data_IF_721553001629
#
_entry.id   IF_721553001629
#
_cell.length_a   1.000
_cell.length_b   1.000
_cell.length_c   1.000
_cell.angle_alpha   90.00
_cell.angle_beta   90.00
_cell.angle_gamma   90.00
#
_symmetry.space_group_name_H-M   'P 1'
#
loop_
_entity.id
_entity.type
_entity.pdbx_description
1 polymer ?
#
# COMPACT_ATOMS: atom_id res chain seq x y z
N UNK A 1 -56.27 -3.34 -8.25
CA UNK A 1 -55.39 -4.20 -6.74
C UNK A 1 -55.10 -2.94 -5.86
N UNK A 2 -55.77 -2.88 -4.73
CA UNK A 2 -55.17 -2.04 -3.68
C UNK A 2 -54.44 -2.79 -3.10
N UNK A 3 -52.57 -2.20 -3.02
CA UNK A 3 -52.04 -2.81 -2.33
C UNK A 3 -52.59 -2.91 -0.54
N UNK A 4 -52.62 -3.85 0.33
CA UNK A 4 -52.65 -3.54 1.75
C UNK A 4 -51.48 -2.68 2.74
N UNK A 5 -51.99 -1.66 3.24
CA UNK A 5 -51.13 -0.97 4.04
C UNK A 5 -50.17 -1.81 4.76
N UNK A 6 -48.93 -1.81 4.85
CA UNK A 6 -48.17 -2.24 5.83
C UNK A 6 -48.38 -1.93 7.13
N UNK A 7 -48.58 -3.38 7.61
CA UNK A 7 -48.92 -3.48 9.68
C UNK A 7 -47.60 -2.44 9.86
N UNK A 8 -48.03 -1.78 11.29
CA UNK A 8 -47.37 -0.97 11.96
C UNK A 8 -46.62 -1.66 12.54
N UNK A 9 -47.05 -3.44 12.88
CA UNK A 9 -46.49 -4.15 13.68
C UNK A 9 -44.79 -4.94 12.74
N UNK A 10 -45.16 -4.81 11.52
CA UNK A 10 -44.44 -5.60 10.66
C UNK A 10 -43.15 -4.29 10.61
N UNK A 11 -43.61 -3.04 10.32
CA UNK A 11 -42.67 -1.74 10.54
C UNK A 11 -41.82 -2.09 11.54
N UNK A 12 -42.31 -2.16 12.86
CA UNK A 12 -41.86 -2.09 13.86
C UNK A 12 -40.46 -3.07 14.10
N UNK A 13 -41.03 -4.31 13.82
CA UNK A 13 -39.88 -5.76 13.89
C UNK A 13 -38.90 -5.35 12.90
N UNK A 14 -39.54 -4.81 11.40
CA UNK A 14 -38.50 -5.09 10.74
C UNK A 14 -37.28 -4.26 10.86
N UNK A 15 -37.76 -3.20 11.83
CA UNK A 15 -36.77 -1.53 12.58
C UNK A 15 -36.37 -2.74 13.07
N UNK A 16 -36.19 -3.59 14.50
CA UNK A 16 -35.64 -4.15 15.35
C UNK A 16 -34.78 -5.05 14.79
N UNK A 17 -34.87 -5.45 13.89
CA UNK A 17 -34.17 -6.71 12.94
C UNK A 17 -33.20 -5.64 12.05
N UNK A 18 -33.37 -4.77 11.65
CA UNK A 18 -32.60 -4.20 11.39
C UNK A 18 -30.99 -3.68 12.03
N UNK A 19 -31.86 -3.08 13.20
CA UNK A 19 -31.05 -2.48 14.30
C UNK A 19 -30.32 -3.83 14.33
N UNK A 20 -30.50 -4.80 14.65
CA UNK A 20 -30.60 -5.57 15.22
C UNK A 20 -28.90 -6.47 14.18
N UNK A 21 -29.09 -6.39 12.92
CA UNK A 21 -28.52 -7.00 12.10
C UNK A 21 -27.19 -6.18 12.26
N UNK A 22 -27.47 -4.84 11.87
CA UNK A 22 -26.41 -3.67 12.10
C UNK A 22 -25.72 -3.81 13.38
N UNK A 23 -25.98 -4.21 14.44
CA UNK A 23 -25.26 -4.34 15.89
C UNK A 23 -23.99 -5.55 15.40
N UNK A 24 -24.83 -6.61 14.72
CA UNK A 24 -23.76 -7.54 14.81
C UNK A 24 -22.74 -7.48 13.59
N UNK A 25 -23.02 -6.64 12.92
CA UNK A 25 -22.40 -6.24 11.48
C UNK A 25 -21.47 -5.25 12.08
N UNK A 26 -21.86 -4.60 13.24
CA UNK A 26 -20.44 -3.44 13.95
C UNK A 26 -19.99 -4.14 14.87
N UNK A 27 -20.27 -4.98 15.65
CA UNK A 27 -19.61 -5.84 16.26
C UNK A 27 -18.30 -7.12 15.69
N UNK A 28 -19.21 -7.17 14.84
CA UNK A 28 -17.55 -8.18 14.33
C UNK A 28 -16.62 -7.10 14.09
N UNK A 29 -17.44 -6.38 12.96
CA UNK A 29 -15.83 -5.52 12.67
C UNK A 29 -15.18 -4.38 13.77
N UNK A 30 -15.98 -4.32 14.87
CA UNK A 30 -15.15 -3.89 16.18
C UNK A 30 -13.89 -5.06 16.73
N UNK A 31 -14.20 -5.95 16.28
CA UNK A 31 -13.57 -7.07 17.51
C UNK A 31 -12.75 -7.61 16.07
N UNK A 32 -12.28 -7.18 15.02
CA UNK A 32 -11.53 -7.35 13.69
C UNK A 32 -10.38 -7.08 14.32
N UNK A 33 -9.58 -8.05 14.76
CA UNK A 33 -8.07 -7.85 15.02
C UNK A 33 -7.16 -8.18 13.84
N UNK A 34 -7.86 -8.87 12.62
CA UNK A 34 -6.82 -8.64 11.50
C UNK A 34 -6.29 -7.65 10.87
N UNK A 35 -5.12 -7.39 10.15
CA UNK A 35 -4.48 -6.44 9.18
C UNK A 35 -5.32 -6.83 7.89
N UNK A 36 -5.50 -6.07 7.60
CA UNK A 36 -5.98 -6.32 5.83
C UNK A 36 -4.92 -5.08 4.69
N UNK A 37 -4.70 -6.00 4.02
CA UNK A 37 -3.66 -5.14 2.93
C UNK A 37 -4.27 -5.39 1.41
N UNK A 38 -4.49 -4.40 0.81
CA UNK A 38 -5.28 -3.59 -0.61
C UNK A 38 -4.23 -3.54 -1.45
N UNK A 39 -4.00 -4.31 -2.59
CA UNK A 39 -2.83 -3.62 -3.42
C UNK A 39 -3.91 -3.05 -4.28
N UNK A 40 -4.62 -2.11 -4.88
CA UNK A 40 -5.38 -1.25 -5.27
C UNK A 40 -5.29 -1.16 -7.33
N UNK A 41 -5.64 -1.86 -7.95
CA UNK A 41 -6.20 -1.58 -9.26
C UNK A 41 -6.44 -0.12 -9.39
N UNK A 42 -4.98 0.78 -9.56
CA UNK A 42 -4.79 1.95 -10.11
C UNK A 42 -4.77 2.62 -11.44
N UNK A 43 -4.41 1.52 -12.21
CA UNK A 43 -3.56 1.38 -13.45
C UNK A 43 -2.11 1.33 -13.57
N UNK A 44 -1.60 1.93 -14.23
CA UNK A 44 -0.24 2.08 -14.17
C UNK A 44 0.35 3.00 -13.18
N UNK A 45 0.72 2.38 -11.96
CA UNK A 45 1.30 2.99 -10.74
C UNK A 45 1.31 1.92 -9.65
N UNK A 46 1.03 2.94 -8.23
CA UNK A 46 1.65 1.93 -7.07
C UNK A 46 0.13 2.36 -6.03
N UNK A 47 -0.30 1.79 -5.79
CA UNK A 47 -1.23 2.17 -4.29
C UNK A 47 -1.33 0.73 -3.39
N UNK A 48 -0.81 0.95 -2.42
CA UNK A 48 -1.55 -0.07 -0.97
C UNK A 48 -2.19 0.51 -0.09
N UNK A 49 -3.28 0.15 0.01
CA UNK A 49 -4.32 0.51 1.36
C UNK A 49 -3.89 -0.55 2.45
N UNK A 50 -3.86 -0.26 3.42
CA UNK A 50 -3.29 -0.93 5.05
C UNK A 50 -4.43 -0.67 6.26
N UNK A 51 -5.51 -1.56 6.19
CA UNK A 51 -6.31 -1.26 7.40
C UNK A 51 -5.75 -1.88 8.67
N UNK A 52 -5.23 -1.59 9.92
CA UNK A 52 -4.54 -2.70 10.72
C UNK A 52 -5.80 -2.73 12.41
N UNK A 53 -5.95 -3.95 12.03
CA UNK A 53 -6.84 -3.74 13.68
C UNK A 53 -8.07 -3.63 13.50
N UNK A 54 -9.10 -2.84 12.17
CA UNK A 54 -9.80 -2.02 12.14
C UNK A 54 -9.83 -0.75 12.46
N UNK A 55 -8.53 0.08 12.71
CA UNK A 55 -8.42 1.08 13.88
C UNK A 55 -7.51 2.45 12.87
N UNK A 56 -6.35 1.93 12.32
CA UNK A 56 -5.58 2.79 11.75
C UNK A 56 -5.65 2.42 10.08
N UNK A 57 -5.75 3.20 9.40
CA UNK A 57 -5.71 3.25 7.94
C UNK A 57 -4.35 4.15 7.32
N UNK A 58 -3.47 2.92 6.66
CA UNK A 58 -2.26 3.25 6.34
C UNK A 58 -2.93 3.45 4.35
N UNK A 59 -1.76 4.71 4.10
CA UNK A 59 -1.86 4.52 2.10
C UNK A 59 -0.48 4.51 2.25
N UNK A 60 -0.27 3.68 1.16
CA UNK A 60 1.42 3.11 0.31
C UNK A 60 1.37 3.73 -1.26
N UNK A 61 1.91 5.13 -1.62
CA UNK A 61 1.27 5.20 -2.84
C UNK A 61 0.04 5.45 -3.12
N UNK A 62 -0.27 6.73 -3.92
CA UNK A 62 -1.67 6.94 -4.57
C UNK A 62 -1.82 6.83 -5.95
N UNK A 63 -0.89 6.35 -6.59
CA UNK A 63 -1.19 6.04 -8.48
C UNK A 63 -1.07 7.57 -8.85
N UNK A 64 -1.81 7.54 -9.99
CA UNK A 64 -1.67 8.23 -11.16
C UNK A 64 -2.44 9.25 -11.07
N UNK A 65 -3.69 8.91 -10.53
CA UNK A 65 -5.18 9.54 -10.55
C UNK A 65 -5.72 9.15 -9.78
N UNK A 66 -6.90 9.80 -10.15
CA UNK A 66 -8.36 9.44 -8.65
C UNK A 66 -8.88 8.37 -8.73
N UNK A 67 -7.97 7.12 -9.57
CA UNK A 67 -8.86 5.97 -8.77
C UNK A 67 -8.26 5.75 -7.65
N UNK A 68 -7.78 5.80 -6.80
CA UNK A 68 -7.34 5.65 -5.32
C UNK A 68 -8.30 5.56 -5.07
N UNK A 69 -9.34 7.13 -4.81
CA UNK A 69 -10.39 7.20 -4.52
C UNK A 69 -11.53 5.77 -4.13
N UNK A 70 -11.64 4.82 -5.57
CA UNK A 70 -12.37 4.33 -5.73
C UNK A 70 -12.24 3.38 -4.66
N UNK A 71 -10.59 2.69 -4.70
CA UNK A 71 -10.28 1.88 -3.92
C UNK A 71 -10.24 1.96 -2.45
N UNK A 72 -10.21 3.26 -2.02
CA UNK A 72 -10.48 3.82 -0.52
C UNK A 72 -11.79 3.51 -0.06
N UNK A 73 -12.97 4.17 -1.34
CA UNK A 73 -14.32 4.03 -1.05
C UNK A 73 -14.62 2.29 -1.05
N UNK A 74 -14.28 1.29 -1.80
CA UNK A 74 -14.66 0.14 -1.43
C UNK A 74 -14.02 -0.38 0.12
N UNK A 75 -12.94 -0.24 0.30
CA UNK A 75 -12.02 -1.08 1.44
C UNK A 75 -12.82 -0.25 2.86
N UNK A 76 -12.31 1.15 2.76
CA UNK A 76 -12.53 1.97 4.07
C UNK A 76 -14.12 2.05 4.57
N UNK A 77 -13.90 1.81 5.44
CA UNK A 77 -15.95 2.12 6.28
C UNK A 77 -15.85 3.56 5.70
N UNK A 78 -17.64 3.72 5.29
CA UNK A 78 -17.93 5.31 4.43
C UNK A 78 -18.09 6.03 5.61
N UNK A 79 -18.27 5.61 7.04
CA UNK A 79 -18.07 6.99 7.88
C UNK A 79 -16.55 7.37 8.06
N UNK A 80 -15.75 6.97 8.09
CA UNK A 80 -13.97 6.70 8.12
C UNK A 80 -13.63 7.71 6.97
N UNK A 81 -13.06 8.67 7.15
CA UNK A 81 -12.32 9.67 6.04
C UNK A 81 -10.78 10.33 6.70
N UNK A 82 -9.83 9.33 7.37
CA UNK A 82 -8.79 9.45 7.95
C UNK A 82 -7.78 8.64 7.61
N UNK A 83 -7.04 9.05 7.11
CA UNK A 83 -5.32 8.20 7.13
C UNK A 83 -4.56 8.45 8.01
N UNK A 84 -4.17 8.05 9.19
CA UNK A 84 -2.94 8.52 9.85
C UNK A 84 -1.69 8.33 9.71
N UNK A 85 -1.21 7.46 8.01
CA UNK A 85 -0.11 7.27 7.61
C UNK A 85 -0.33 7.29 6.32
N UNK A 86 0.10 8.23 5.39
CA UNK A 86 0.50 8.42 4.00
C UNK A 86 2.04 8.49 3.69
N UNK A 87 2.02 7.25 3.28
CA UNK A 87 3.56 7.01 2.98
C UNK A 87 3.55 7.11 1.32
N UNK A 88 4.84 7.82 0.51
CA UNK A 88 5.12 8.24 -0.44
C UNK A 88 6.65 7.58 -0.68
N UNK A 89 6.50 6.23 -1.75
CA UNK A 89 7.70 6.02 -2.24
C UNK A 89 9.35 6.71 -2.55
N UNK A 90 8.54 6.85 -3.41
CA UNK A 90 9.55 8.59 -4.36
C UNK A 90 8.62 9.06 -5.41
N UNK A 91 9.49 10.44 -5.87
CA UNK A 91 8.64 11.08 -6.08
C UNK A 91 8.09 11.22 -7.95
N UNK A 92 7.93 10.27 -8.30
CA UNK A 92 7.25 9.85 -9.54
C UNK A 92 5.33 10.05 -9.31
N UNK A 93 5.10 10.88 -10.70
CA UNK A 93 3.81 11.06 -11.17
C UNK A 93 2.57 9.23 -10.60
N UNK A 94 3.23 8.19 -11.38
CA UNK A 94 2.31 7.25 -11.16
C UNK A 94 2.27 6.62 -9.38
N UNK A 95 2.97 7.19 -8.70
CA UNK A 95 3.06 7.32 -6.94
C UNK A 95 2.51 8.26 -6.27
N UNK A 96 2.48 9.53 -6.29
CA UNK A 96 2.04 10.60 -6.09
C UNK A 96 0.70 11.56 -6.41
N UNK A 97 0.65 11.33 -7.49
CA UNK A 97 -0.40 12.40 -8.40
C UNK A 97 -2.11 12.41 -7.79
N UNK A 98 -2.36 10.84 -6.95
CA UNK A 98 -3.54 10.97 -6.58
C UNK A 98 -3.78 11.15 -5.04
N UNK A 99 -2.33 11.66 -4.39
CA UNK A 99 -2.42 12.54 -3.31
C UNK A 99 -3.19 14.19 -3.13
N UNK A 100 -2.93 14.45 -4.17
CA UNK A 100 -4.17 15.56 -4.88
C UNK A 100 -5.43 15.08 -4.68
N UNK A 101 -6.07 14.46 -4.97
CA UNK A 101 -7.49 14.08 -4.72
C UNK A 101 -7.66 13.51 -3.39
N UNK A 102 -7.20 13.02 -2.69
CA UNK A 102 -7.12 12.08 -1.58
C UNK A 102 -6.82 13.45 -0.28
N UNK A 103 -6.06 14.62 -0.60
CA UNK A 103 -6.11 15.52 0.45
C UNK A 103 -6.87 16.42 0.37
N UNK A 104 -7.79 16.32 -0.41
CA UNK A 104 -9.25 17.20 -0.31
C UNK A 104 -10.38 16.18 0.19
N UNK A 105 -10.22 14.93 0.58
CA UNK A 105 -11.44 14.35 0.71
C UNK A 105 -11.31 13.75 1.89
N UNK A 106 -10.15 13.46 2.43
CA UNK A 106 -9.79 12.27 3.69
C UNK A 106 -8.91 13.29 4.59
N UNK A 107 -8.69 13.16 5.70
CA UNK A 107 -8.00 13.93 6.44
C UNK A 107 -6.49 12.80 6.88
N UNK A 108 -5.62 13.54 6.57
CA UNK A 108 -4.27 13.13 6.35
C UNK A 108 -3.63 13.42 8.20
N UNK A 109 -2.74 12.50 8.81
CA UNK A 109 -2.03 13.15 9.65
C UNK A 109 -0.88 12.91 9.94
N UNK A 110 -0.18 12.28 9.22
CA UNK A 110 1.03 12.21 8.77
C UNK A 110 1.86 11.72 7.47
N UNK A 111 2.26 12.87 6.82
CA UNK A 111 2.84 12.47 4.93
C UNK A 111 4.72 11.97 5.63
N UNK A 112 4.59 10.97 4.94
CA UNK A 112 5.79 9.86 5.04
C UNK A 112 6.54 9.84 3.53
N UNK A 113 7.68 10.81 3.00
CA UNK A 113 8.21 10.40 2.31
C UNK A 113 9.97 10.45 2.60
N UNK A 114 10.56 10.60 0.86
CA UNK A 114 11.76 10.70 0.83
C UNK A 114 11.89 11.91 0.14
N UNK A 115 13.55 12.31 1.27
CA UNK A 115 14.27 13.42 0.96
C UNK A 115 15.05 13.13 -0.58
N UNK A 116 14.46 13.91 -1.96
CA UNK A 116 15.04 13.82 -3.28
C UNK A 116 15.51 15.15 -3.87
N UNK A 117 16.53 15.58 -4.38
CA UNK A 117 17.10 16.77 -4.72
C UNK A 117 16.20 16.19 -6.20
N UNK A 118 15.76 15.57 -7.09
CA UNK A 118 15.10 15.22 -8.08
C UNK A 118 13.62 15.21 -8.10
N UNK A 119 13.10 16.39 -8.27
CA UNK A 119 11.65 16.96 -7.82
C UNK A 119 11.37 17.75 -8.94
N UNK A 120 9.96 16.91 -9.68
CA UNK A 120 9.23 18.06 -10.54
C UNK A 120 8.35 19.07 -9.73
N UNK A 121 8.22 20.16 -11.00
CA UNK A 121 7.52 21.19 -10.44
C UNK A 121 6.05 21.13 -9.44
N UNK A 122 5.71 19.40 -10.48
CA UNK A 122 4.11 19.11 -9.80
C UNK A 122 4.42 18.20 -8.70
N UNK A 123 5.50 17.48 -8.28
CA UNK A 123 5.90 17.19 -7.06
C UNK A 123 5.58 18.36 -6.08
N UNK A 124 6.55 19.39 -6.04
CA UNK A 124 6.61 20.53 -5.58
C UNK A 124 5.32 21.19 -4.90
N UNK A 125 3.94 21.31 -6.15
CA UNK A 125 2.78 21.78 -5.54
C UNK A 125 1.98 20.88 -4.94
N UNK A 126 2.32 19.46 -4.98
CA UNK A 126 1.91 18.51 -3.85
C UNK A 126 2.15 19.05 -2.14
N UNK A 127 3.72 18.99 -2.39
CA UNK A 127 4.23 19.32 -0.86
C UNK A 127 3.59 21.00 -0.28
N UNK A 128 3.98 21.59 -1.55
CA UNK A 128 2.79 22.83 -0.85
C UNK A 128 1.43 22.51 -0.40
N UNK A 129 1.11 21.91 -1.24
CA UNK A 129 -0.65 21.43 -0.94
C UNK A 129 -0.60 20.81 0.27
N UNK A 130 -0.07 19.98 0.82
CA UNK A 130 -0.01 18.83 1.86
C UNK A 130 0.34 20.09 3.38
N UNK A 131 1.22 21.19 3.18
CA UNK A 131 2.24 21.80 3.94
C UNK A 131 0.63 23.00 4.25
N UNK A 132 0.00 23.83 3.47
CA UNK A 132 -1.28 24.75 3.26
C UNK A 132 -2.46 23.97 4.25
N UNK A 133 -2.79 22.44 4.35
CA UNK A 133 -3.17 21.44 4.84
C UNK A 133 -2.57 21.50 6.51
N UNK A 134 -1.71 21.90 6.86
CA UNK A 134 -1.19 21.80 8.23
C UNK A 134 -0.68 20.04 8.59
N UNK A 135 -0.54 19.27 7.01
CA UNK A 135 -0.47 18.10 7.44
C UNK A 135 1.48 17.86 7.46
N UNK A 136 1.46 17.35 8.77
CA UNK A 136 3.24 17.26 9.11
C UNK A 136 4.09 16.83 7.90
N UNK A 137 4.92 16.54 7.41
CA UNK A 137 5.65 16.26 6.18
C UNK A 137 6.95 15.70 7.16
N UNK A 138 7.24 14.46 7.09
CA UNK A 138 8.59 13.42 7.70
C UNK A 138 9.01 12.76 6.66
N UNK A 139 10.53 12.93 6.78
CA UNK A 139 11.02 12.17 5.39
C UNK A 139 12.01 11.58 6.37
N UNK A 140 12.23 10.20 5.50
CA UNK A 140 12.87 8.67 6.09
C UNK A 140 13.57 8.36 5.35
N UNK A 141 14.98 7.82 6.11
CA UNK A 141 15.81 7.16 5.84
C UNK A 141 16.57 5.77 6.20
N UNK A 142 17.08 4.53 5.70
CA UNK A 142 17.38 3.77 5.99
C UNK A 142 17.69 3.35 7.49
N UNK A 143 16.83 2.38 8.23
CA UNK A 143 17.31 2.26 9.96
C UNK A 143 16.10 2.93 10.37
N UNK A 144 15.28 4.21 10.05
CA UNK A 144 14.28 4.62 10.55
C UNK A 144 13.17 3.11 11.07
N UNK A 145 12.28 3.69 12.01
CA UNK A 145 10.90 2.65 12.08
C UNK A 145 10.37 3.63 12.44
N UNK A 146 8.84 3.18 12.07
CA UNK A 146 7.05 3.31 12.80
C UNK A 146 6.36 2.51 12.98
N UNK A 147 6.07 2.53 13.92
CA UNK A 147 5.15 1.14 14.69
C UNK A 147 3.58 1.81 15.34
N UNK A 148 2.91 0.91 14.83
CA UNK A 148 1.45 1.27 15.00
C UNK A 148 0.62 -0.05 15.41
N UNK A 149 0.31 -0.31 16.97
CA UNK A 149 -0.09 -1.68 17.09
C UNK A 149 0.91 -2.54 17.48
N UNK A 150 0.47 -3.78 16.78
CA UNK A 150 1.28 -4.71 16.44
C UNK A 150 2.43 -4.72 15.23
N UNK A 151 1.78 -3.66 14.39
CA UNK A 151 3.07 -3.29 13.13
C UNK A 151 3.89 -2.49 13.19
N UNK A 152 5.07 -3.00 12.71
CA UNK A 152 5.92 -2.09 12.35
C UNK A 152 6.43 -1.76 10.67
N UNK A 153 6.69 -0.46 10.41
CA UNK A 153 7.53 -0.29 9.55
C UNK A 153 8.68 0.37 9.53
N UNK A 154 9.45 -0.60 8.55
CA UNK A 154 11.32 -0.51 8.58
C UNK A 154 11.72 -0.05 7.50
N UNK A 155 12.15 1.43 7.41
CA UNK A 155 12.81 1.91 6.11
C UNK A 155 14.25 1.08 6.15
N UNK A 156 14.75 0.42 4.55
CA UNK A 156 15.86 0.11 4.66
C UNK A 156 17.10 0.83 3.35
N UNK A 157 15.98 2.08 2.87
CA UNK A 157 16.77 2.81 1.88
C UNK A 157 15.62 3.77 1.66
N UNK A 158 16.40 5.13 1.69
CA UNK A 158 17.80 5.11 1.24
C UNK A 158 18.57 5.82 2.25
N UNK A 159 20.09 5.61 2.52
CA UNK A 159 21.00 5.65 3.23
C UNK A 159 20.90 7.81 3.51
N UNK A 160 21.04 7.62 4.82
CA UNK A 160 21.17 9.38 5.17
C UNK A 160 22.36 9.53 3.85
N UNK A 161 22.40 11.07 3.47
CA UNK A 161 23.58 11.83 2.51
C UNK A 161 22.73 11.30 1.08
N UNK A 162 22.04 10.39 0.79
CA UNK A 162 21.68 9.76 -0.62
C UNK A 162 22.01 10.65 -1.64
N UNK A 163 22.89 10.64 -2.52
CA UNK A 163 22.43 11.36 -4.01
C UNK A 163 22.42 10.06 -5.37
N UNK A 164 21.61 10.87 -6.07
CA UNK A 164 21.63 9.65 -7.37
C UNK A 164 21.15 10.51 -8.15
N UNK A 165 21.56 10.60 -9.71
CA UNK A 165 20.86 10.78 -10.88
C UNK A 165 19.12 10.33 -11.26
N UNK A 166 19.48 9.58 -10.72
CA UNK A 166 18.47 8.76 -11.09
C UNK A 166 17.00 9.03 -9.93
N UNK A 167 15.59 9.43 -10.30
CA UNK A 167 14.79 9.36 -9.11
C UNK A 167 14.35 8.05 -8.87
N UNK A 168 14.24 7.11 -9.21
CA UNK A 168 14.21 5.34 -9.09
C UNK A 168 15.22 5.31 -8.24
N UNK A 169 16.17 5.62 -7.88
CA UNK A 169 17.04 5.28 -6.55
C UNK A 169 17.09 5.66 -5.55
N UNK A 170 15.89 6.93 -5.51
CA UNK A 170 15.20 7.23 -3.85
C UNK A 170 14.07 6.69 -3.43
N UNK A 171 13.48 5.96 -4.23
CA UNK A 171 12.20 4.64 -4.04
C UNK A 171 12.40 4.17 -2.34
N UNK A 172 11.98 4.83 -1.56
CA UNK A 172 11.66 3.80 0.01
C UNK A 172 11.91 2.49 -0.26
N UNK A 173 12.74 1.92 0.48
CA UNK A 173 12.40 0.14 0.84
C UNK A 173 11.80 0.07 2.06
N UNK A 174 10.53 -0.39 2.29
CA UNK A 174 9.83 -0.70 3.70
C UNK A 174 9.43 -2.24 3.66
N UNK A 175 9.83 -2.47 5.04
CA UNK A 175 9.50 -3.63 5.18
C UNK A 175 8.06 -3.25 6.07
N UNK A 176 7.20 -3.76 5.87
CA UNK A 176 5.96 -4.08 6.92
C UNK A 176 6.15 -5.62 7.44
N UNK A 177 5.96 -5.41 8.80
CA UNK A 177 5.83 -6.47 9.70
C UNK A 177 4.49 -6.40 10.76
N UNK A 178 3.65 -7.59 10.12
CA UNK A 178 2.42 -7.66 11.47
C UNK A 178 2.84 -8.74 12.45
N UNK A 179 2.65 -8.82 13.57
CA UNK A 179 3.09 -9.57 14.79
C UNK A 179 4.34 -9.22 15.12
N UNK A 180 4.81 -8.11 15.04
CA UNK A 180 6.40 -8.12 15.61
C UNK A 180 6.84 -8.67 16.78
N UNK A 181 6.42 -9.39 17.90
CA UNK A 181 6.19 -10.25 18.90
C UNK A 181 6.52 -11.45 19.00
N UNK A 182 5.95 -12.33 17.33
CA UNK A 182 5.54 -13.73 17.49
C UNK A 182 6.99 -13.64 17.09
N UNK A 183 7.09 -15.28 17.30
CA UNK A 183 8.41 -15.92 16.70
C UNK A 183 8.82 -15.95 15.12
N UNK A 184 7.60 -16.02 14.42
CA UNK A 184 7.44 -15.70 13.15
C UNK A 184 6.58 -14.69 12.68
N UNK A 185 6.78 -13.31 12.26
CA UNK A 185 5.91 -12.66 11.99
C UNK A 185 5.76 -12.22 10.61
N UNK A 186 4.89 -11.81 10.35
CA UNK A 186 4.43 -11.58 8.67
C UNK A 186 5.08 -10.47 8.28
N UNK A 187 5.59 -10.86 6.83
CA UNK A 187 6.77 -9.78 6.28
C UNK A 187 6.39 -9.45 4.92
N UNK A 188 6.04 -8.31 4.83
CA UNK A 188 5.82 -7.47 3.39
C UNK A 188 6.80 -6.73 2.44
N UNK A 189 7.66 -6.60 1.96
CA UNK A 189 8.37 -5.52 1.50
C UNK A 189 7.77 -4.79 0.40
N UNK A 190 7.46 -3.85 0.71
CA UNK A 190 7.36 -2.79 -0.45
C UNK A 190 8.72 -2.28 -0.61
N UNK A 191 9.24 -1.83 -2.39
CA UNK A 191 10.13 -1.33 -2.84
C UNK A 191 10.20 -0.32 -3.47
N UNK A 192 8.80 0.02 -3.66
CA UNK A 192 8.29 1.12 -4.67
C UNK A 192 9.47 1.05 -6.20
N UNK A 193 9.80 2.11 -6.97
CA UNK A 193 10.19 1.60 -8.14
C UNK A 193 12.09 1.56 -8.03
N UNK A 194 12.31 0.90 -6.87
CA UNK A 194 14.02 0.64 -6.42
C UNK A 194 14.94 -0.14 -7.73
N UNK A 195 16.00 0.40 -8.56
CA UNK A 195 16.73 -0.10 -9.49
C UNK A 195 17.25 -1.16 -8.89
N UNK A 196 18.04 -1.80 -9.84
CA UNK A 196 18.83 -2.45 -9.41
C UNK A 196 20.12 -2.66 -8.74
N UNK A 197 20.60 -1.10 -8.81
CA UNK A 197 21.62 -0.77 -8.26
C UNK A 197 21.07 -0.60 -6.32
N UNK A 198 19.83 0.10 -6.36
CA UNK A 198 19.36 -0.34 -4.78
C UNK A 198 19.00 -1.32 -3.94
N UNK A 199 18.35 -2.56 -4.87
CA UNK A 199 18.10 -3.93 -4.35
C UNK A 199 19.90 -4.52 -4.25
N UNK A 200 20.76 -3.99 -5.49
CA UNK A 200 22.13 -4.85 -4.36
C UNK A 200 22.67 -4.42 -3.72
N UNK A 201 21.93 -3.49 -2.78
CA UNK A 201 22.93 -2.85 -1.66
C UNK A 201 21.97 -3.18 -0.11
N UNK A 202 21.43 -3.95 -0.61
CA UNK A 202 20.40 -4.48 0.57
C UNK A 202 20.94 -5.99 0.85
N UNK A 203 21.27 -6.19 2.09
CA UNK A 203 21.54 -7.11 2.49
C UNK A 203 20.82 -8.65 3.10
N UNK A 204 21.03 -9.77 3.38
CA UNK A 204 20.91 -10.92 3.64
C UNK A 204 20.32 -10.57 5.39
N UNK A 205 21.17 -10.14 5.88
CA UNK A 205 21.15 -9.96 7.25
C UNK A 205 19.69 -9.21 7.53
N UNK A 206 20.06 -8.52 6.84
CA UNK A 206 18.82 -7.03 6.98
C UNK A 206 17.36 -7.30 6.41
N UNK A 207 16.98 -7.98 5.41
CA UNK A 207 15.88 -8.42 5.16
C UNK A 207 15.52 -9.61 5.45
N UNK A 208 16.06 -10.79 5.44
CA UNK A 208 15.47 -11.81 5.95
C UNK A 208 14.36 -12.84 4.87
N UNK A 209 14.12 -13.77 5.25
CA UNK A 209 12.55 -14.22 4.34
C UNK A 209 11.21 -13.61 4.48
N UNK A 210 11.06 -13.09 3.28
CA UNK A 210 9.55 -12.26 3.07
C UNK A 210 7.89 -12.90 2.87
N UNK A 211 7.37 -12.87 2.94
CA UNK A 211 6.13 -13.57 2.55
C UNK A 211 5.31 -12.81 0.79
N UNK A 212 5.88 -11.79 1.22
CA UNK A 212 5.09 -11.13 0.17
C UNK A 212 5.87 -10.42 -0.22
N UNK A 213 6.58 -10.00 -1.47
CA UNK A 213 6.93 -8.82 -2.03
C UNK A 213 6.69 -8.21 -3.22
N UNK A 214 5.82 -6.97 -3.18
CA UNK A 214 5.75 -5.61 -3.94
C UNK A 214 7.02 -5.80 -4.67
N UNK A 215 6.65 -6.72 -6.17
CA UNK A 215 7.73 -6.21 -7.11
C UNK A 215 7.96 -5.22 -7.43
N UNK A 216 9.69 -4.32 -7.54
CA UNK A 216 9.81 -2.71 -8.04
C UNK A 216 9.53 -2.75 -9.57
N UNK A 217 9.15 -1.40 -9.52
CA UNK A 217 9.02 -0.75 -11.12
C UNK A 217 7.94 -1.66 -12.16
N UNK A 218 7.05 -1.88 -11.24
CA UNK A 218 5.69 -2.11 -12.08
C UNK A 218 6.21 -3.98 -12.81
N UNK A 219 7.10 -4.65 -12.29
CA UNK A 219 7.71 -5.39 -12.68
C UNK A 219 8.59 -5.26 -14.25
N UNK A 220 9.22 -3.69 -14.38
CA UNK A 220 10.04 -3.68 -15.48
C UNK A 220 11.14 -3.90 -14.91
N UNK A 221 11.97 -4.59 -17.02
CA UNK A 221 13.34 -5.30 -16.64
C UNK A 221 14.25 -4.35 -15.74
N UNK A 222 14.22 -3.48 -15.40
CA UNK A 222 14.97 -2.33 -15.00
C UNK A 222 14.95 -2.12 -13.12
N UNK A 223 14.18 -3.52 -12.61
CA UNK A 223 13.99 -3.68 -11.44
C UNK A 223 14.08 -4.83 -10.76
N UNK A 224 13.69 -5.94 -10.69
CA UNK A 224 13.98 -6.69 -10.00
C UNK A 224 14.94 -7.52 -10.52
N UNK A 225 15.92 -8.20 -9.89
CA UNK A 225 17.37 -8.99 -10.12
C UNK A 225 17.37 -10.34 -9.37
N UNK A 226 17.84 -11.44 -10.16
CA UNK A 226 17.83 -12.59 -9.45
C UNK A 226 18.49 -12.63 -8.08
N UNK A 227 19.44 -11.82 -7.90
CA UNK A 227 20.16 -11.69 -6.79
C UNK A 227 19.24 -11.22 -5.70
N UNK A 228 18.92 -10.60 -5.75
CA UNK A 228 17.97 -9.87 -4.71
C UNK A 228 16.50 -10.45 -4.44
N UNK A 229 16.27 -11.29 -5.73
CA UNK A 229 14.72 -12.11 -5.64
C UNK A 229 15.15 -13.63 -4.42
N UNK A 230 16.72 -14.15 -4.95
CA UNK A 230 17.47 -15.17 -3.75
C UNK A 230 17.43 -14.63 -2.73
N UNK A 231 18.04 -13.30 -2.08
CA UNK A 231 17.99 -12.75 -1.20
C UNK A 231 16.63 -12.41 0.13
N UNK A 232 15.73 -12.38 -0.84
CA UNK A 232 14.13 -11.82 -0.28
C UNK A 232 13.28 -13.30 0.12
N UNK A 233 13.99 -13.58 -0.79
CA UNK A 233 13.04 -15.91 -0.91
C UNK A 233 11.39 -15.32 -0.24
N UNK A 234 10.40 -14.73 -1.27
CA UNK A 234 9.04 -14.50 -1.43
C UNK A 234 8.53 -15.84 -1.40
N UNK A 235 7.35 -15.52 -0.83
CA UNK A 235 6.05 -16.70 -1.13
C UNK A 235 4.96 -16.47 -2.57
N UNK A 236 4.90 -15.13 -2.44
CA UNK A 236 4.27 -14.11 -3.27
C UNK A 236 4.68 -13.03 -3.68
N UNK A 237 4.84 -13.04 -4.94
CA UNK A 237 4.61 -11.76 -5.47
C UNK A 237 3.56 -11.20 -6.33
N UNK A 238 3.70 -9.29 -5.52
CA UNK A 238 2.24 -8.89 -5.87
C UNK A 238 3.23 -7.38 -7.35
N UNK A 239 2.41 -7.52 -8.65
CA UNK A 239 2.70 -6.81 -9.56
C UNK A 239 1.44 -5.63 -9.52
N UNK A 240 2.11 -5.00 -9.06
CA UNK A 240 1.04 -3.22 -9.55
C UNK A 240 1.29 -2.61 -10.92
N UNK A 241 0.15 -3.10 -11.67
CA UNK A 241 0.81 -2.42 -13.16
C UNK A 241 -0.54 -2.60 -13.73
N UNK A 242 -0.57 -1.68 -14.99
CA UNK A 242 -1.83 -1.01 -15.50
C UNK A 242 -2.19 -2.38 -16.96
N UNK A 243 -3.62 -2.55 -17.05
CA UNK A 243 -3.84 -3.44 -18.30
C UNK A 243 -3.52 -2.72 -19.58
N UNK A 244 -2.73 -2.99 -20.46
CA UNK A 244 -2.40 -2.67 -21.89
C UNK A 244 -2.12 -0.93 -21.93
N UNK A 245 -1.09 -1.65 -20.66
CA UNK A 245 -0.01 -0.48 -20.46
C UNK A 245 1.13 -0.33 -21.50
N UNK A 246 1.65 1.03 -22.04
CA UNK A 246 2.10 1.11 -23.43
C UNK A 246 3.71 0.61 -22.53
N UNK A 247 4.13 0.25 -21.66
CA UNK A 247 5.85 -0.02 -20.74
C UNK A 247 6.23 -1.32 -20.75
N UNK A 248 5.08 -2.27 -22.02
CA UNK A 248 5.73 -3.47 -21.64
C UNK A 248 5.48 -4.36 -20.38
N UNK A 249 5.46 -3.31 -19.74
CA UNK A 249 5.08 -4.63 -17.99
C UNK A 249 4.00 -5.52 -17.57
N UNK A 250 3.96 -6.49 -16.99
CA UNK A 250 5.45 -7.18 -16.39
C UNK A 250 6.11 -7.38 -17.32
N UNK A 251 7.38 -7.11 -17.23
CA UNK A 251 8.53 -7.67 -18.80
C UNK A 251 8.56 -9.13 -18.16
N UNK A 252 8.84 -10.16 -19.56
CA UNK A 252 8.35 -11.33 -19.41
C UNK A 252 9.92 -12.03 -18.67
N UNK A 253 10.99 -11.47 -18.58
CA UNK A 253 11.92 -11.70 -17.92
C UNK A 253 11.92 -11.94 -16.34
N UNK A 254 11.15 -10.82 -15.95
CA UNK A 254 10.54 -10.76 -14.29
C UNK A 254 9.87 -11.99 -13.92
N UNK A 255 8.60 -12.02 -14.85
CA UNK A 255 7.45 -13.07 -14.66
C UNK A 255 8.03 -14.58 -15.00
N UNK A 256 9.53 -15.05 -15.65
CA UNK A 256 10.42 -16.33 -15.70
C UNK A 256 11.09 -16.20 -14.49
N UNK A 257 11.79 -15.29 -13.70
CA UNK A 257 12.58 -15.06 -12.33
C UNK A 257 11.85 -15.44 -11.42
N UNK A 258 10.28 -15.38 -11.37
CA UNK A 258 9.80 -15.38 -10.31
C UNK A 258 8.84 -17.04 -10.75
N UNK A 259 8.47 -17.31 -11.74
CA UNK A 259 8.27 -18.69 -11.95
C UNK A 259 9.05 -19.75 -11.79
N UNK A 260 10.33 -19.57 -12.38
CA UNK A 260 11.48 -20.50 -11.71
C UNK A 260 11.89 -20.32 -10.56
N UNK A 261 11.26 -19.64 -9.57
CA UNK A 261 11.47 -20.16 -8.27
C UNK A 261 10.41 -20.78 -7.26
N UNK A 262 9.12 -20.72 -8.18
CA UNK A 262 7.96 -21.33 -7.42
C UNK A 262 6.84 -20.54 -6.82
N UNK A 263 7.36 -19.16 -7.00
CA UNK A 263 6.76 -17.68 -6.50
C UNK A 263 5.39 -17.62 -6.99
N UNK A 264 4.16 -17.42 -6.06
CA UNK A 264 2.58 -16.96 -6.70
C UNK A 264 2.84 -15.91 -7.09
N UNK A 265 2.27 -15.77 -8.52
CA UNK A 265 2.76 -14.03 -8.84
C UNK A 265 0.90 -13.72 -8.99
N UNK A 266 1.03 -12.69 -8.47
CA UNK A 266 -0.59 -11.76 -8.46
C UNK A 266 0.01 -10.31 -9.33
N UNK A 267 -1.15 -10.16 -10.05
CA UNK A 267 -1.14 -8.90 -11.17
C UNK A 267 -2.29 -8.24 -10.98
N UNK A 268 -2.13 -6.94 -10.49
CA UNK A 268 -3.58 -6.20 -11.04
C UNK A 268 -4.34 -5.78 -12.19
N UNK A 269 -3.53 -6.12 -13.13
CA UNK A 269 -4.00 -5.74 -14.36
C UNK A 269 -4.71 -7.32 -14.59
N UNK A 270 -4.98 -8.57 -13.87
CA UNK A 270 -5.20 -9.70 -14.45
C UNK A 270 -6.83 -9.75 -13.39
N UNK A 271 -6.34 -9.60 -11.98
CA UNK A 271 -7.17 -9.88 -10.90
C UNK A 271 -7.98 -8.49 -10.27
N UNK A 272 -7.43 -6.79 -10.64
CA UNK A 272 -7.66 -5.58 -10.44
C UNK A 272 -7.44 -5.84 -8.54
N UNK A 273 -8.02 -5.31 -8.11
CA UNK A 273 -7.82 -5.18 -6.60
C UNK A 273 -7.18 -6.54 -5.74
N UNK A 274 -6.40 -6.47 -5.43
CA UNK A 274 -5.41 -7.79 -4.31
C UNK A 274 -5.53 -7.66 -3.32
N UNK A 275 -6.09 -8.66 -2.52
CA UNK A 275 -6.27 -8.63 -0.89
C UNK A 275 -5.72 -9.32 0.02
N UNK A 276 -4.90 -9.47 0.56
CA UNK A 276 -4.49 -9.85 1.66
C UNK A 276 -5.17 -9.60 3.10
N UNK A 277 -5.39 -11.13 4.19
CA UNK A 277 -5.75 -10.38 5.77
C UNK A 277 -5.37 -11.28 6.06
N UNK A 278 -4.41 -10.47 7.27
CA UNK A 278 -3.57 -11.12 8.28
C UNK A 278 -4.13 -11.15 9.86
N UNK A 279 -3.95 -12.71 9.86
CA UNK A 279 -4.63 -12.79 11.57
C UNK A 279 -3.54 -12.07 12.64
N UNK A 280 -4.41 -11.69 13.37
CA UNK A 280 -3.57 -11.24 14.78
C UNK A 280 -3.28 -12.22 15.57
N UNK A 281 -3.49 -13.59 15.31
CA UNK A 281 -3.11 -15.10 15.87
C UNK A 281 -1.68 -15.62 15.86
#
# INVERSE_FOLDING_TARGET
MMESPVSKRTVFFAIIFSVFVSLIIFFNNYFDQRTTIVFCDVGQGDTAYIRIKNKIDVLIDAGPDKKVLSCLGKYMPFWDRKIELAFLSHPNRDHYNGYFFISDRYQIDKFITVDSPIVSKTYKKLLKKISEKNIPIFFKIAGDKIKAEDVQFMFYWPPKDFNSSNDNDFSNVILFSVGVLREKPFRLLFTGDASPFVLGRLSHGTIGKIDILKVPHHGSKNGLTKKFLELADPTNAVISVGKNNSYGHPHQRVLNMLKAKNIQIRRTDEEGDIIFRISAD
#
